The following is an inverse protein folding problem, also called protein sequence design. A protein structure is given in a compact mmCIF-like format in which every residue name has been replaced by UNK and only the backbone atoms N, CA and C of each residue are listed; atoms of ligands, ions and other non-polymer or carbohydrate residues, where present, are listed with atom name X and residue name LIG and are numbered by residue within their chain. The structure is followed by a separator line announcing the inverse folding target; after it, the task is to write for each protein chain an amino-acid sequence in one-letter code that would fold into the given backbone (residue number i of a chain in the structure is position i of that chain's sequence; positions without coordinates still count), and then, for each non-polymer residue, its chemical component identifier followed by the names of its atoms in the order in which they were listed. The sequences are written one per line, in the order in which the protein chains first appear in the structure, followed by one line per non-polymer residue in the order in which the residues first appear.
data_IF_649492249672
#
_entry.id   IF_649492249672
#
_cell.length_a   1.000
_cell.length_b   1.000
_cell.length_c   1.000
_cell.angle_alpha   90.00
_cell.angle_beta   90.00
_cell.angle_gamma   90.00
#
_symmetry.space_group_name_H-M   'P 1'
#
loop_
_entity.id
_entity.type
_entity.pdbx_description
1 polymer ?
#
# COMPACT_ATOMS: atom_id res chain seq x y z
N UNK A 1 -20.03 63.95 -34.98
CA UNK A 1 -20.40 62.93 -33.38
C UNK A 1 -20.74 61.90 -33.79
N UNK A 2 -20.22 61.06 -32.52
CA UNK A 2 -20.83 59.60 -32.43
C UNK A 2 -20.22 58.44 -33.45
N UNK A 3 -19.28 57.36 -33.01
CA UNK A 3 -19.63 57.52 -31.50
C UNK A 3 -18.47 55.90 -31.96
N UNK A 4 -17.30 55.59 -30.33
CA UNK A 4 -16.63 54.72 -30.58
C UNK A 4 -17.04 53.48 -29.93
N UNK A 5 -16.86 52.39 -30.79
CA UNK A 5 -16.83 50.84 -30.18
C UNK A 5 -15.89 49.48 -30.11
N UNK A 6 -14.92 50.02 -28.77
CA UNK A 6 -14.14 48.83 -28.83
C UNK A 6 -14.62 47.54 -28.32
N UNK A 7 -14.32 46.73 -29.48
CA UNK A 7 -14.44 45.40 -29.64
C UNK A 7 -13.72 44.55 -28.35
N UNK A 8 -14.00 44.05 -26.94
CA UNK A 8 -13.15 43.36 -25.79
C UNK A 8 -12.99 42.49 -26.76
N UNK A 9 -11.96 41.99 -26.81
CA UNK A 9 -11.73 40.68 -27.06
C UNK A 9 -11.36 39.74 -25.70
N UNK A 10 -12.22 38.86 -25.08
CA UNK A 10 -12.61 37.89 -24.00
C UNK A 10 -11.54 37.06 -24.30
N UNK A 11 -10.96 37.36 -23.31
CA UNK A 11 -9.00 36.05 -22.94
C UNK A 11 -9.76 35.13 -22.25
N UNK A 12 -10.37 33.89 -23.02
CA UNK A 12 -10.87 32.84 -22.04
C UNK A 12 -9.56 32.15 -21.46
N UNK A 13 -8.89 32.83 -20.01
CA UNK A 13 -8.00 31.79 -19.27
C UNK A 13 -8.35 30.39 -19.29
N UNK A 14 -8.09 29.66 -20.27
CA UNK A 14 -7.72 28.51 -19.99
C UNK A 14 -6.90 27.83 -18.56
N UNK A 15 -7.55 27.93 -17.35
CA UNK A 15 -6.94 27.93 -15.76
C UNK A 15 -6.65 26.50 -16.53
N UNK A 16 -4.92 25.55 -16.35
CA UNK A 16 -5.10 24.88 -16.36
C UNK A 16 -4.91 23.99 -15.08
N UNK A 17 -6.67 23.84 -14.52
CA UNK A 17 -6.73 22.96 -13.18
C UNK A 17 -5.65 21.61 -13.61
N UNK A 18 -4.69 21.78 -12.60
CA UNK A 18 -4.04 21.06 -12.27
C UNK A 18 -4.87 20.60 -11.23
N UNK A 19 -5.33 19.79 -11.77
CA UNK A 19 -5.91 18.33 -11.17
C UNK A 19 -4.57 17.57 -10.07
N UNK A 20 -4.42 18.03 -8.65
CA UNK A 20 -3.57 17.05 -8.01
C UNK A 20 -4.02 16.16 -8.50
N UNK A 21 -2.94 15.14 -9.26
CA UNK A 21 -3.15 13.78 -9.63
C UNK A 21 -2.98 13.24 -8.07
N UNK A 22 -4.42 13.16 -7.25
CA UNK A 22 -4.42 11.73 -6.43
C UNK A 22 -4.24 10.79 -7.26
N UNK A 23 -3.08 10.51 -7.80
CA UNK A 23 -2.95 9.31 -8.46
C UNK A 23 -2.83 8.38 -7.04
N UNK A 24 -3.44 7.83 -6.75
CA UNK A 24 -2.88 7.22 -5.14
C UNK A 24 -1.47 6.29 -5.08
N UNK A 25 -1.14 6.73 -4.08
CA UNK A 25 0.30 6.37 -4.05
C UNK A 25 0.32 4.91 -3.84
N UNK A 26 0.79 3.81 -4.93
CA UNK A 26 0.80 2.62 -4.96
C UNK A 26 2.44 2.20 -4.15
N UNK A 27 2.55 2.54 -2.27
CA UNK A 27 3.63 2.28 -2.05
C UNK A 27 3.38 0.96 -1.16
N UNK A 28 2.64 0.18 -0.99
CA UNK A 28 2.67 -0.86 -0.04
C UNK A 28 2.03 -2.11 -0.92
N UNK A 29 3.27 -3.49 -0.76
CA UNK A 29 2.94 -4.76 -1.29
C UNK A 29 2.67 -5.55 -0.02
N UNK A 30 1.34 -6.05 -0.16
CA UNK A 30 0.51 -7.39 0.56
C UNK A 30 1.62 -8.64 0.53
N UNK A 31 1.90 -9.21 1.64
CA UNK A 31 1.94 -10.63 1.82
C UNK A 31 1.13 -11.31 0.95
N UNK A 32 2.05 -12.11 0.03
CA UNK A 32 1.14 -12.81 -0.98
C UNK A 32 1.34 -12.33 -2.33
N UNK A 33 1.09 -11.10 -2.15
CA UNK A 33 1.78 -10.07 -3.69
C UNK A 33 3.11 -9.87 -4.02
N UNK A 34 3.08 -9.76 -5.34
CA UNK A 34 4.61 -9.52 -6.01
C UNK A 34 4.73 -8.45 -6.92
N UNK A 35 6.36 -7.94 -7.01
CA UNK A 35 6.62 -7.32 -8.31
C UNK A 35 7.02 -7.46 -9.22
N UNK A 36 6.08 -8.25 -10.50
CA UNK A 36 6.78 -8.67 -11.69
C UNK A 36 8.12 -7.65 -11.81
N UNK A 37 8.91 -8.00 -13.38
CA UNK A 37 9.84 -6.93 -13.71
C UNK A 37 9.58 -5.92 -14.41
N UNK A 38 10.17 -4.55 -13.42
CA UNK A 38 9.94 -3.59 -14.14
C UNK A 38 8.36 -2.69 -12.98
N UNK A 39 7.71 -3.36 -12.11
CA UNK A 39 6.69 -3.16 -11.64
C UNK A 39 7.07 -2.16 -10.49
N UNK A 40 6.47 -1.27 -9.41
CA UNK A 40 7.32 -0.36 -8.36
C UNK A 40 6.55 -0.56 -7.46
N UNK A 41 6.75 -0.06 -6.53
CA UNK A 41 6.23 1.24 -5.48
C UNK A 41 6.13 2.64 -5.63
N UNK A 42 5.65 3.29 -5.31
CA UNK A 42 5.65 4.69 -5.41
C UNK A 42 4.97 5.34 -4.34
N UNK A 43 6.13 6.34 -4.32
CA UNK A 43 5.60 7.32 -3.10
C UNK A 43 6.26 8.84 -3.12
N UNK A 44 5.26 9.74 -3.58
CA UNK A 44 6.16 10.85 -4.24
C UNK A 44 7.17 10.59 -5.06
N UNK A 45 7.85 11.49 -4.97
CA UNK A 45 9.67 11.17 -5.44
C UNK A 45 10.68 9.66 -5.52
N UNK A 46 9.88 9.43 -4.79
CA UNK A 46 10.79 7.58 -4.42
C UNK A 46 9.91 6.64 -4.75
N UNK A 47 10.90 5.98 -6.04
CA UNK A 47 10.24 4.58 -6.51
C UNK A 47 11.46 3.51 -6.16
N UNK A 48 10.88 2.46 -5.47
CA UNK A 48 11.46 1.16 -5.55
C UNK A 48 10.62 0.12 -6.01
N UNK A 49 11.63 -0.55 -7.11
CA UNK A 49 11.30 -0.87 -8.69
C UNK A 49 12.28 -2.24 -8.34
N UNK A 50 11.25 -3.07 -8.67
CA UNK A 50 12.29 -4.72 -9.43
C UNK A 50 12.51 -4.56 -11.02
N UNK A 51 14.03 -4.14 -10.86
CA UNK A 51 14.16 -3.69 -11.91
C UNK A 51 14.37 -5.34 -13.21
N UNK A 52 14.45 -5.02 -14.59
CA UNK A 52 14.16 -6.53 -15.58
C UNK A 52 15.74 -6.67 -15.35
N UNK A 53 16.79 -6.27 -15.28
CA UNK A 53 17.70 -6.84 -14.57
C UNK A 53 18.03 -7.56 -13.72
N UNK A 54 17.15 -8.18 -12.81
CA UNK A 54 16.93 -8.33 -11.32
C UNK A 54 17.62 -8.01 -10.29
N UNK A 55 17.58 -6.41 -9.99
CA UNK A 55 17.92 -5.88 -9.09
C UNK A 55 17.04 -5.12 -8.54
N UNK A 56 16.73 -5.39 -7.45
CA UNK A 56 15.86 -4.23 -6.64
C UNK A 56 16.42 -2.94 -5.89
N UNK A 57 15.91 -1.98 -6.33
CA UNK A 57 16.36 -0.60 -6.27
C UNK A 57 15.47 0.50 -5.60
N UNK A 58 15.83 1.07 -4.52
CA UNK A 58 15.45 2.61 -4.13
C UNK A 58 15.68 3.39 -4.72
N UNK A 59 15.06 4.22 -5.84
CA UNK A 59 15.58 5.55 -6.23
C UNK A 59 14.92 6.65 -5.46
N UNK A 60 15.78 7.92 -5.54
CA UNK A 60 15.19 9.48 -5.57
C UNK A 60 15.26 10.04 -6.39
N UNK A 61 13.96 10.13 -7.06
CA UNK A 61 14.15 10.45 -8.83
C UNK A 61 14.72 9.97 -9.51
N UNK A 62 15.84 10.22 -9.65
CA UNK A 62 16.82 9.57 -10.90
C UNK A 62 18.25 8.81 -9.79
N UNK A 63 17.87 9.30 -9.02
CA UNK A 63 19.41 8.38 -7.76
C UNK A 63 18.99 7.43 -6.96
N UNK A 64 19.59 6.08 -7.22
CA UNK A 64 19.57 5.13 -6.57
C UNK A 64 20.64 5.11 -5.51
N UNK A 65 19.75 5.06 -4.21
CA UNK A 65 20.00 5.30 -2.54
C UNK A 65 20.22 4.12 -2.37
N UNK A 66 19.63 3.15 -2.36
CA UNK A 66 19.95 1.37 -2.09
C UNK A 66 19.62 0.43 -2.99
N UNK A 67 20.22 -0.38 -2.95
CA UNK A 67 19.97 -1.94 -4.15
C UNK A 67 20.49 -3.13 -3.42
N UNK A 68 19.48 -3.94 -4.00
CA UNK A 68 19.79 -5.77 -3.39
C UNK A 68 21.10 -6.23 -4.04
N UNK A 69 21.99 -5.21 -4.91
CA UNK A 69 23.20 -5.49 -5.94
C UNK A 69 23.13 -7.23 -6.44
N UNK A 70 21.89 -7.49 -6.70
CA UNK A 70 21.76 -8.30 -7.40
C UNK A 70 21.42 -8.55 -8.96
N UNK A 71 21.87 -7.40 -9.53
CA UNK A 71 21.59 -6.86 -11.39
C UNK A 71 22.63 -8.15 -11.92
N UNK A 72 21.76 -8.74 -13.61
CA UNK A 72 22.31 -9.52 -14.30
C UNK A 72 22.95 -10.60 -13.72
N UNK A 73 22.66 -11.19 -12.22
CA UNK A 73 22.74 -12.42 -11.93
C UNK A 73 21.79 -13.32 -12.06
N UNK A 74 20.47 -12.91 -12.80
CA UNK A 74 19.30 -14.05 -13.22
C UNK A 74 18.43 -13.01 -14.35
N UNK A 75 17.03 -13.41 -14.95
CA UNK A 75 16.24 -12.88 -15.72
C UNK A 75 14.85 -13.10 -15.22
N UNK A 76 14.29 -12.16 -15.93
CA UNK A 76 12.74 -11.98 -15.32
C UNK A 76 12.52 -12.24 -13.89
N UNK A 77 12.89 -11.46 -13.19
CA UNK A 77 12.83 -11.81 -11.79
C UNK A 77 11.79 -10.95 -10.97
N UNK A 78 11.10 -11.16 -9.97
CA UNK A 78 10.12 -10.66 -9.41
C UNK A 78 10.58 -10.36 -7.63
N UNK A 79 9.91 -9.24 -7.27
CA UNK A 79 9.95 -9.59 -5.71
C UNK A 79 8.64 -9.98 -5.26
N UNK A 80 8.60 -10.68 -4.13
CA UNK A 80 7.65 -11.29 -3.22
C UNK A 80 7.71 -10.94 -1.84
N UNK A 81 6.81 -10.27 -1.45
CA UNK A 81 6.30 -10.36 0.11
C UNK A 81 5.97 -11.36 0.55
N UNK A 82 6.36 -12.65 1.44
CA UNK A 82 6.00 -13.77 1.80
C UNK A 82 5.07 -13.39 3.11
N UNK A 83 4.45 -14.53 3.42
CA UNK A 83 3.29 -14.47 4.11
C UNK A 83 4.04 -15.13 5.54
N UNK A 84 5.37 -15.15 5.73
CA UNK A 84 6.06 -15.41 6.66
C UNK A 84 6.60 -13.80 7.08
N UNK A 85 6.36 -13.29 6.51
CA UNK A 85 7.33 -11.96 6.63
C UNK A 85 8.65 -11.80 6.30
N UNK A 86 9.24 -12.51 5.35
CA UNK A 86 10.23 -12.63 4.76
C UNK A 86 9.82 -11.66 3.29
N UNK A 87 10.71 -10.90 2.87
CA UNK A 87 10.86 -10.04 1.22
C UNK A 87 11.66 -10.22 0.96
N UNK A 88 11.44 -11.10 -0.40
CA UNK A 88 12.64 -11.76 -1.21
C UNK A 88 12.79 -11.97 -3.12
N UNK A 89 13.92 -11.71 -3.39
CA UNK A 89 13.57 -11.58 -5.05
C UNK A 89 14.19 -12.96 -5.33
N UNK A 90 12.99 -13.36 -6.41
CA UNK A 90 13.37 -14.73 -6.92
C UNK A 90 13.60 -14.60 -8.44
N UNK A 91 14.19 -15.90 -8.70
CA UNK A 91 14.57 -15.84 -10.71
C UNK A 91 13.50 -16.06 -10.90
N UNK A 92 13.21 -16.34 -12.33
CA UNK A 92 12.39 -17.28 -12.96
C UNK A 92 12.28 -18.05 -12.78
N UNK A 93 13.50 -19.40 -12.25
CA UNK A 93 12.83 -20.83 -12.05
C UNK A 93 12.50 -20.68 -10.28
N UNK A 94 12.30 -19.66 -9.75
CA UNK A 94 11.98 -19.82 -8.55
C UNK A 94 13.37 -19.41 -7.61
N UNK A 95 14.27 -20.02 -7.76
CA UNK A 95 15.49 -19.73 -7.20
C UNK A 95 15.49 -18.01 -6.53
N UNK A 96 15.86 -18.27 -4.94
CA UNK A 96 15.55 -17.18 -4.36
C UNK A 96 17.46 -16.80 -4.26
N UNK A 97 17.14 -14.90 -4.67
CA UNK A 97 19.01 -14.18 -5.19
C UNK A 97 18.85 -13.16 -4.16
N UNK A 98 17.91 -12.78 -3.52
CA UNK A 98 17.96 -12.16 -2.59
C UNK A 98 17.16 -12.14 -1.31
N UNK A 99 17.00 -12.04 0.36
CA UNK A 99 16.45 -12.02 0.99
C UNK A 99 16.66 -11.00 1.84
N UNK A 100 15.51 -10.27 2.50
CA UNK A 100 15.26 -9.62 4.04
C UNK A 100 15.75 -10.24 4.86
N UNK A 101 15.70 -11.71 4.94
CA UNK A 101 15.86 -12.45 6.30
C UNK A 101 15.24 -12.28 7.45
N UNK A 102 13.86 -11.64 7.07
CA UNK A 102 12.66 -11.86 8.31
C UNK A 102 12.01 -12.58 8.32
N UNK A 103 12.26 -13.96 8.32
CA UNK A 103 11.17 -15.03 7.79
C UNK A 103 10.90 -14.96 9.33
N UNK A 104 9.57 -15.53 10.11
CA UNK A 104 8.87 -15.63 11.23
C UNK A 104 7.79 -16.19 11.22
N UNK A 105 6.64 -16.03 12.00
CA UNK A 105 5.61 -16.58 11.47
C UNK A 105 4.88 -16.70 10.79
N UNK A 106 4.24 -17.74 9.83
CA UNK A 106 2.98 -17.35 9.40
C UNK A 106 1.89 -16.11 9.64
N UNK A 107 1.26 -15.26 9.07
CA UNK A 107 0.41 -14.11 9.36
C UNK A 107 0.87 -13.19 7.94
N UNK A 108 -0.30 -11.97 8.09
CA UNK A 108 -0.41 -11.01 7.29
C UNK A 108 0.71 -9.93 7.82
N UNK A 109 1.54 -9.59 6.62
CA UNK A 109 2.60 -8.59 6.59
C UNK A 109 2.49 -7.79 5.16
N UNK A 110 2.95 -6.14 5.98
CA UNK A 110 3.36 -5.62 4.55
C UNK A 110 4.70 -4.93 4.47
N UNK A 111 5.03 -4.44 3.05
CA UNK A 111 6.18 -4.30 3.21
C UNK A 111 5.71 -2.76 2.35
N UNK A 112 6.05 -1.41 3.20
CA UNK A 112 5.79 -0.05 2.47
C UNK A 112 6.84 1.07 2.27
N UNK A 113 6.96 1.28 1.41
CA UNK A 113 7.43 2.65 0.67
C UNK A 113 7.04 3.99 1.50
N UNK A 114 7.45 4.43 2.30
CA UNK A 114 7.28 5.46 3.79
C UNK A 114 7.80 6.84 3.47
N UNK A 115 7.09 8.08 3.58
CA UNK A 115 7.14 9.34 3.31
C UNK A 115 8.85 9.75 3.25
N UNK A 116 9.31 9.17 4.20
CA UNK A 116 10.77 9.62 4.85
C UNK A 116 11.81 8.84 3.96
N UNK A 117 11.34 8.15 3.17
CA UNK A 117 12.31 7.43 2.22
C UNK A 117 12.71 6.23 2.83
N UNK A 118 12.14 5.57 3.94
CA UNK A 118 12.14 3.98 4.30
C UNK A 118 10.99 3.13 3.56
N UNK A 119 12.05 1.86 3.61
CA UNK A 119 11.04 0.86 3.18
C UNK A 119 10.87 -0.31 4.44
N UNK A 120 10.01 -0.25 5.16
CA UNK A 120 9.85 -1.19 6.36
C UNK A 120 8.75 -2.27 5.58
N UNK A 121 9.04 -3.48 6.44
CA UNK A 121 8.50 -4.69 6.54
C UNK A 121 7.28 -4.77 7.74
N UNK A 122 5.98 -4.67 7.86
CA UNK A 122 5.60 -4.65 9.43
C UNK A 122 4.26 -5.58 8.99
N UNK A 123 4.63 -6.42 10.64
CA UNK A 123 3.36 -7.49 10.85
C UNK A 123 4.01 -7.97 12.48
N UNK A 124 3.30 -8.99 12.67
CA UNK A 124 2.23 -9.52 11.92
C UNK A 124 0.51 -8.38 12.30
N UNK A 125 -0.09 -9.11 11.87
CA UNK A 125 -1.49 -7.81 11.46
C UNK A 125 -1.94 -8.01 13.25
N UNK A 126 -2.37 -7.33 14.24
CA UNK A 126 -2.34 -6.85 15.36
C UNK A 126 -4.29 -6.86 15.84
N UNK A 127 -4.93 -6.45 14.95
CA UNK A 127 -6.45 -5.92 14.56
C UNK A 127 -6.56 -6.09 13.82
N UNK A 128 -8.24 -6.16 13.19
CA UNK A 128 -8.99 -5.88 12.00
C UNK A 128 -9.97 -5.70 12.41
N UNK A 129 -10.95 -5.05 11.36
CA UNK A 129 -12.22 -4.67 11.70
C UNK A 129 -13.12 -6.35 10.76
N UNK A 130 -12.43 -6.75 10.45
CA UNK A 130 -13.37 -7.95 9.65
C UNK A 130 -14.36 -7.74 8.57
N UNK A 131 -14.45 -6.73 8.06
CA UNK A 131 -15.40 -5.84 7.18
C UNK A 131 -15.17 -6.80 5.61
N UNK A 132 -14.47 -7.62 5.10
CA UNK A 132 -14.11 -7.87 3.96
C UNK A 132 -15.21 -8.31 2.71
N UNK A 133 -16.11 -8.11 1.74
CA UNK A 133 -17.42 -8.40 1.71
C UNK A 133 -16.87 -9.23 0.41
N UNK A 134 -15.86 -10.54 0.26
CA UNK A 134 -15.80 -11.55 -0.94
C UNK A 134 -14.38 -11.95 -0.02
N UNK A 135 -14.17 -13.17 -0.52
CA UNK A 135 -12.59 -14.10 -0.72
C UNK A 135 -11.41 -13.25 -1.54
N UNK A 136 -10.79 -12.46 -0.49
CA UNK A 136 -9.51 -12.00 -1.39
C UNK A 136 -8.57 -13.07 -1.54
N UNK A 137 -8.03 -13.80 -1.74
CA UNK A 137 -7.28 -15.29 -1.86
C UNK A 137 -6.17 -15.62 -1.11
N UNK A 138 -6.65 -15.45 0.06
CA UNK A 138 -5.91 -15.64 1.08
C UNK A 138 -6.18 -16.91 1.34
N UNK A 139 -4.73 -17.88 1.54
CA UNK A 139 -4.83 -19.64 2.05
C UNK A 139 -5.42 -19.47 3.80
N UNK A 140 -6.94 -19.53 3.95
CA UNK A 140 -7.43 -19.52 5.43
C UNK A 140 -6.44 -19.69 6.43
N UNK A 141 -6.47 -18.81 7.05
CA UNK A 141 -5.81 -19.34 8.51
C UNK A 141 -6.41 -20.02 9.07
N UNK A 142 -6.17 -21.04 9.70
CA UNK A 142 -7.11 -22.44 10.47
C UNK A 142 -7.91 -21.34 12.01
N UNK A 143 -8.93 -21.34 12.10
CA UNK A 143 -10.08 -20.78 13.17
C UNK A 143 -8.91 -21.29 14.61
N UNK A 144 -8.01 -20.08 15.07
CA UNK A 144 -7.41 -20.52 16.20
C UNK A 144 -8.55 -20.56 17.35
N UNK A 145 -8.44 -21.95 17.65
CA UNK A 145 -9.96 -22.02 18.87
C UNK A 145 -9.62 -21.38 20.02
N UNK A 146 -10.56 -20.56 20.81
CA UNK A 146 -11.06 -20.26 21.96
C UNK A 146 -10.59 -18.90 22.58
N UNK A 147 -11.28 -18.05 21.99
CA UNK A 147 -11.42 -16.47 23.23
C UNK A 147 -12.60 -16.35 23.39
N UNK A 148 -13.29 -15.97 24.60
CA UNK A 148 -14.53 -15.89 25.23
C UNK A 148 -15.19 -15.25 24.11
N UNK A 149 -16.97 -15.63 23.47
CA UNK A 149 -17.68 -15.54 23.04
C UNK A 149 -17.78 -13.86 23.64
N UNK A 150 -17.88 -12.69 22.60
CA UNK A 150 -18.20 -11.02 22.49
C UNK A 150 -19.79 -11.47 22.91
N UNK A 151 -19.79 -10.78 24.47
CA UNK A 151 -20.93 -10.71 24.60
C UNK A 151 -21.89 -10.12 23.70
N UNK A 152 -23.56 -10.08 22.98
CA UNK A 152 -24.01 -9.95 22.75
C UNK A 152 -24.81 -8.23 22.39
N UNK A 153 -24.26 -7.98 21.77
CA UNK A 153 -24.21 -6.79 21.68
C UNK A 153 -25.43 -6.44 20.98
N UNK A 154 -27.16 -6.37 22.04
CA UNK A 154 -28.08 -5.50 21.21
C UNK A 154 -28.09 -4.21 21.21
N UNK A 155 -28.35 -4.00 20.09
CA UNK A 155 -28.81 -2.75 19.31
C UNK A 155 -29.62 -2.45 20.21
N UNK A 156 -30.20 -1.80 21.18
CA UNK A 156 -31.01 -1.23 22.06
C UNK A 156 -31.76 -0.18 21.16
N UNK A 157 -32.41 -0.26 20.18
CA UNK A 157 -33.05 0.29 19.23
C UNK A 157 -34.03 1.53 20.02
N UNK A 158 -33.24 2.08 20.64
CA UNK A 158 -33.98 3.38 21.19
C UNK A 158 -34.03 4.49 20.73
N UNK A 159 -35.36 4.72 20.09
CA UNK A 159 -36.21 5.80 19.25
C UNK A 159 -35.50 6.84 20.17
N UNK A 160 -34.13 7.78 19.76
CA UNK A 160 -33.73 8.97 19.99
C UNK A 160 -34.77 9.78 19.90
N UNK A 161 -35.29 10.83 20.79
CA UNK A 161 -36.03 12.24 20.47
C UNK A 161 -34.63 13.18 20.28
N UNK A 162 -34.83 13.75 19.05
CA UNK A 162 -34.33 14.90 18.77
C UNK A 162 -33.72 15.72 19.96
N UNK A 163 -32.54 15.63 20.31
CA UNK A 163 -31.28 16.49 20.83
C UNK A 163 -29.92 15.87 21.42
N UNK A 164 -28.86 16.53 20.97
CA UNK A 164 -27.25 16.07 21.19
C UNK A 164 -26.59 15.64 22.66
N UNK A 165 -26.10 14.86 22.36
CA UNK A 165 -24.67 14.59 22.98
C UNK A 165 -24.34 13.12 22.99
N UNK A 166 -23.49 12.42 21.77
CA UNK A 166 -23.05 11.36 22.36
C UNK A 166 -21.78 11.01 23.41
N UNK A 167 -22.55 10.79 24.58
CA UNK A 167 -21.75 10.00 25.94
C UNK A 167 -20.37 8.78 25.08
N UNK A 168 -18.86 8.97 24.87
CA UNK A 168 -18.10 7.64 25.13
C UNK A 168 -18.32 7.67 26.69
N UNK A 169 -18.74 5.68 26.80
CA UNK A 169 -18.39 5.51 27.65
C UNK A 169 -17.48 4.38 27.62
N UNK A 170 -16.28 4.53 28.19
CA UNK A 170 -15.19 4.13 28.07
C UNK A 170 -15.30 2.32 29.37
N UNK A 171 -15.10 1.63 28.60
CA UNK A 171 -14.77 0.24 29.59
C UNK A 171 -14.03 0.15 30.56
N UNK A 172 -13.74 -0.42 31.60
CA UNK A 172 -12.70 -0.54 32.64
C UNK A 172 -11.91 -2.29 31.64
#
# INVERSE_FOLDING_TARGET
MAKTSFLILATIFLGVITVPSCLGDNNILYSGETLSPGEFLNYGRYIFIMQEDCNLVLYDVDKPIWATNTGGLARDCHLNMQSDGNLVVYSQTNDPIWASNTGGENGNYVCVLQKDRNVVIYGTARWATGTYTGAVGIPESPPSERYPTAGKITLASEKYPTTGKIKLVTAK
#
